data_IF_442274592159
#
_entry.id   IF_442274592159
#
_cell.length_a   1.000
_cell.length_b   1.000
_cell.length_c   1.000
_cell.angle_alpha   90.00
_cell.angle_beta   90.00
_cell.angle_gamma   90.00
#
_symmetry.space_group_name_H-M   'P 1'
#
loop_
_entity.id
_entity.type
_entity.pdbx_description
1 polymer ?
#
# COMPACT_ATOMS: atom_id res chain seq x y z
N UNK A 1 9.76 12.12 -2.95
CA UNK A 1 9.16 11.92 -4.19
C UNK A 1 8.50 12.74 -4.41
N UNK A 2 7.85 13.45 -6.00
CA UNK A 2 6.95 14.87 -5.88
C UNK A 2 5.37 14.32 -6.28
N UNK A 3 4.36 15.27 -6.13
CA UNK A 3 3.19 14.95 -5.91
C UNK A 3 2.75 14.37 -7.44
N UNK A 4 3.31 15.33 -8.39
CA UNK A 4 2.98 14.49 -9.93
C UNK A 4 3.45 13.25 -10.24
N UNK A 5 4.71 12.70 -9.73
CA UNK A 5 5.24 11.36 -9.72
C UNK A 5 4.49 10.62 -9.24
N UNK A 6 3.89 10.65 -7.54
CA UNK A 6 3.15 10.15 -6.62
C UNK A 6 1.92 9.66 -7.51
N UNK A 7 1.77 10.70 -7.84
CA UNK A 7 -0.23 10.85 -8.45
C UNK A 7 0.19 9.45 -9.86
N UNK A 8 0.98 9.87 -10.65
CA UNK A 8 1.36 8.89 -11.77
C UNK A 8 1.42 7.38 -11.19
N UNK A 9 2.10 7.00 -10.13
CA UNK A 9 2.20 5.70 -9.70
C UNK A 9 0.86 5.26 -9.10
N UNK A 10 0.12 6.02 -7.88
CA UNK A 10 -1.33 5.79 -7.98
C UNK A 10 -2.00 5.43 -9.50
N UNK A 11 -2.36 6.09 -9.64
CA UNK A 11 -3.07 6.01 -11.17
C UNK A 11 -2.61 4.49 -12.12
N UNK A 12 -1.14 4.49 -12.37
CA UNK A 12 -0.79 3.11 -12.59
C UNK A 12 -1.01 2.12 -11.78
N UNK A 13 -0.60 2.40 -10.52
CA UNK A 13 -1.47 0.75 -9.17
C UNK A 13 -2.74 1.04 -9.75
N UNK A 14 -3.44 1.37 -9.85
CA UNK A 14 -5.32 1.11 -9.93
C UNK A 14 -5.83 0.83 -10.89
N UNK A 15 -4.86 1.25 -12.36
CA UNK A 15 -5.25 0.68 -13.52
C UNK A 15 -4.89 -0.79 -13.57
N UNK A 16 -3.51 -1.44 -12.67
CA UNK A 16 -3.39 -3.09 -12.40
C UNK A 16 -3.67 -3.47 -11.42
N UNK A 17 -4.54 -2.94 -10.70
CA UNK A 17 -5.39 -3.53 -9.51
C UNK A 17 -6.86 -2.42 -9.09
N UNK A 18 -7.90 -2.72 -9.64
CA UNK A 18 -8.54 -2.31 -9.66
C UNK A 18 -9.75 -2.51 -8.50
N UNK A 19 -9.56 -3.82 -7.93
CA UNK A 19 -10.17 -3.91 -6.59
C UNK A 19 -9.72 -3.31 -5.66
N UNK A 20 -8.27 -2.43 -5.44
CA UNK A 20 -7.96 -1.74 -4.65
C UNK A 20 -8.91 -0.41 -4.11
N UNK A 21 -9.71 0.11 -5.20
CA UNK A 21 -10.36 1.29 -5.03
C UNK A 21 -11.08 1.21 -3.86
N UNK A 22 -11.62 -0.24 -3.42
CA UNK A 22 -12.38 -0.24 -2.53
C UNK A 22 -11.78 -0.92 -1.29
N UNK A 23 -10.81 -0.79 -1.42
CA UNK A 23 -9.92 -0.88 0.08
C UNK A 23 -9.38 -0.46 1.00
N UNK A 24 -9.28 -0.23 1.89
CA UNK A 24 -9.07 0.77 3.23
C UNK A 24 -7.59 1.12 2.80
N UNK A 25 -7.53 2.37 3.29
CA UNK A 25 -6.14 3.27 2.52
C UNK A 25 -5.17 3.33 3.90
N UNK A 26 -4.22 2.57 3.90
CA UNK A 26 -3.09 2.93 5.21
C UNK A 26 -1.83 3.80 4.76
N UNK A 27 -1.21 4.88 5.95
CA UNK A 27 -0.20 5.10 5.96
C UNK A 27 0.69 4.96 7.33
N UNK A 28 2.15 5.00 7.48
CA UNK A 28 2.74 4.79 8.14
C UNK A 28 2.32 5.67 9.68
N UNK A 29 2.37 5.08 11.05
CA UNK A 29 2.33 5.97 12.21
C UNK A 29 3.47 5.73 12.53
N UNK A 30 4.18 6.83 12.10
CA UNK A 30 5.62 7.64 12.93
C UNK A 30 5.34 8.60 13.31
N UNK A 31 4.95 8.52 15.08
CA UNK A 31 3.96 8.93 15.87
C UNK A 31 3.79 10.21 16.64
N UNK A 32 4.28 11.64 15.96
CA UNK A 32 4.68 12.38 16.62
C UNK A 32 3.94 14.05 15.67
N UNK A 33 3.51 13.82 14.25
CA UNK A 33 3.20 14.81 13.23
C UNK A 33 4.20 16.10 13.61
N UNK A 34 5.19 15.96 13.58
CA UNK A 34 6.87 17.03 14.02
C UNK A 34 7.17 16.53 13.38
N UNK A 35 7.45 14.84 12.25
CA UNK A 35 8.39 13.90 11.84
C UNK A 35 8.08 14.25 10.69
N UNK A 36 8.86 14.71 9.65
CA UNK A 36 8.09 14.20 8.21
C UNK A 36 9.00 13.01 7.41
N UNK A 37 8.98 12.25 6.55
CA UNK A 37 9.90 11.52 5.86
C UNK A 37 9.24 11.90 4.68
N UNK A 38 9.98 11.78 3.50
CA UNK A 38 10.01 11.43 1.99
C UNK A 38 9.25 10.70 1.55
N UNK A 39 8.16 10.38 1.17
CA UNK A 39 7.71 9.36 0.55
C UNK A 39 8.74 8.63 -0.54
N UNK A 40 9.07 7.36 -0.03
CA UNK A 40 10.19 6.55 -0.93
C UNK A 40 9.40 5.11 -1.02
N UNK A 41 7.90 4.71 -0.75
CA UNK A 41 7.35 3.65 -1.51
C UNK A 41 6.70 3.44 -2.04
N UNK A 42 6.05 2.69 -2.60
CA UNK A 42 5.53 2.43 -3.83
C UNK A 42 3.85 1.69 -3.14
N UNK A 43 2.51 2.53 -4.01
CA UNK A 43 1.43 1.76 -3.35
C UNK A 43 1.32 0.06 -3.14
N UNK A 44 1.16 -0.88 -2.51
CA UNK A 44 0.77 -1.63 -2.25
C UNK A 44 -0.41 -2.66 -1.96
N UNK A 45 -1.06 -3.77 -2.25
CA UNK A 45 -2.13 -4.55 -1.56
C UNK A 45 -1.63 -5.27 -0.66
N UNK A 46 -2.03 -5.24 0.56
CA UNK A 46 -1.81 -6.63 1.57
C UNK A 46 -3.14 -6.64 2.45
N UNK A 47 -2.90 -7.21 3.59
CA UNK A 47 -3.33 -7.64 4.89
C UNK A 47 -3.37 -6.80 5.82
N UNK A 48 -4.03 -6.03 6.37
CA UNK A 48 -4.01 -5.49 7.36
C UNK A 48 -5.27 -6.13 8.64
N UNK A 49 -4.44 -6.63 10.15
CA UNK A 49 -5.46 -7.20 11.36
C UNK A 49 -5.75 -5.51 12.29
N UNK A 50 -5.81 -4.66 11.93
CA UNK A 50 -5.40 -3.39 12.89
C UNK A 50 -4.15 -2.85 13.52
N UNK A 51 -3.26 -3.80 13.25
CA UNK A 51 -1.89 -3.46 13.85
C UNK A 51 -0.83 -3.40 13.21
N UNK A 52 -0.90 -4.38 11.91
CA UNK A 52 0.53 -4.83 11.20
C UNK A 52 -0.36 -5.10 9.82
N UNK A 53 0.30 -4.55 8.77
CA UNK A 53 0.27 -4.68 7.61
C UNK A 53 1.13 -5.27 6.92
N UNK A 54 0.63 -6.56 6.30
CA UNK A 54 1.74 -7.58 4.84
C UNK A 54 1.58 -7.33 3.83
N UNK A 55 2.25 -6.66 2.99
CA UNK A 55 2.46 -6.82 1.60
C UNK A 55 2.13 -8.02 1.14
N UNK A 56 1.19 -8.21 -0.12
CA UNK A 56 1.28 -9.58 -1.16
C UNK A 56 1.90 -9.55 -1.97
N UNK A 57 3.29 -10.00 -1.82
CA UNK A 57 4.20 -9.69 -2.68
C UNK A 57 4.33 -11.11 -3.75
N UNK A 58 4.66 -11.31 -5.09
CA UNK A 58 5.54 -12.11 -5.27
C UNK A 58 5.20 -14.15 -5.25
N UNK A 59 5.97 -13.74 -4.35
CA UNK A 59 6.60 -15.09 -3.54
C UNK A 59 5.45 -15.65 -1.88
N UNK A 60 4.49 -14.06 -1.60
CA UNK A 60 3.42 -14.64 -1.38
C UNK A 60 2.67 -15.75 -1.62
N UNK A 61 2.31 -15.34 -3.11
CA UNK A 61 1.34 -16.81 -4.37
C UNK A 61 2.18 -17.97 -4.14
N UNK A 62 3.30 -17.34 -4.54
CA UNK A 62 4.25 -18.95 -4.88
C UNK A 62 3.78 -19.99 -3.58
N UNK A 63 3.84 -19.55 -2.72
CA UNK A 63 3.29 -19.98 -1.33
C UNK A 63 2.12 -20.69 -0.90
N UNK A 64 0.85 -20.28 -1.78
CA UNK A 64 -0.23 -20.84 -1.75
C UNK A 64 -1.15 -19.85 -1.06
N UNK A 65 -0.39 -18.89 -0.28
CA UNK A 65 -0.81 -18.06 0.68
C UNK A 65 -1.92 -17.11 -0.22
N UNK A 66 -3.08 -17.50 -0.95
CA UNK A 66 -3.81 -16.49 -1.21
C UNK A 66 -4.93 -15.81 -0.30
N UNK A 67 -4.53 -15.16 0.04
CA UNK A 67 -5.02 -13.97 1.30
C UNK A 67 -5.94 -12.60 0.06
N UNK A 68 -7.31 -12.48 0.37
CA UNK A 68 -7.62 -11.17 -0.04
C UNK A 68 -7.32 -10.11 0.18
N UNK A 69 -6.46 -9.40 -0.48
CA UNK A 69 -6.40 -8.13 0.12
C UNK A 69 -7.58 -7.29 0.84
N UNK A 70 -7.25 -6.54 1.49
CA UNK A 70 -7.95 -5.88 2.37
C UNK A 70 -7.62 -4.65 2.85
N UNK A 71 -6.54 -4.51 2.32
CA UNK A 71 -5.60 -3.11 2.67
C UNK A 71 -5.00 -2.15 1.69
N UNK A 72 -4.63 -1.09 1.72
CA UNK A 72 -4.08 -0.52 0.29
C UNK A 72 -2.92 0.17 1.58
N UNK A 73 -1.53 -0.03 1.45
CA UNK A 73 -0.45 1.25 2.22
C UNK A 73 -0.14 2.30 0.85
N UNK A 74 0.41 3.24 1.56
CA UNK A 74 0.32 4.51 0.78
C UNK A 74 1.48 4.93 1.11
N UNK A 75 2.91 4.44 1.86
CA UNK A 75 4.32 5.51 2.35
C UNK A 75 5.22 5.62 1.26
#
# INVERSE_FOLDING_TARGET
MTLKKYLQLLNKFVKENPDALQLQVLASTDDEGNHYVPVKFFPSKGNYDGHTYWPISKESKSLGIERNANAVCIN
#
